data_IF_764769120031
#
_entry.id   IF_764769120031
#
_cell.length_a   1.000
_cell.length_b   1.000
_cell.length_c   1.000
_cell.angle_alpha   90.00
_cell.angle_beta   90.00
_cell.angle_gamma   90.00
#
_symmetry.space_group_name_H-M   'P 1'
#
loop_
_entity.id
_entity.type
_entity.pdbx_description
1 polymer ?
#
# COMPACT_ATOMS: atom_id res chain seq x y z
N UNK A 1 9.79 20.70 -8.88
CA UNK A 1 9.22 20.57 -10.62
C UNK A 1 7.91 20.30 -10.25
N UNK A 2 6.86 21.12 -11.32
CA UNK A 2 5.49 20.44 -11.22
C UNK A 2 5.02 19.43 -11.86
N UNK A 3 4.45 18.63 -11.70
CA UNK A 3 3.87 17.13 -12.31
C UNK A 3 2.87 17.24 -12.84
N UNK A 4 2.41 16.93 -14.24
CA UNK A 4 1.42 16.65 -15.19
C UNK A 4 0.65 15.75 -14.72
N UNK A 5 -0.76 15.66 -14.72
CA UNK A 5 -1.30 14.28 -14.59
C UNK A 5 -2.22 13.75 -15.78
N UNK A 6 -2.31 12.57 -16.12
CA UNK A 6 -2.81 12.08 -17.57
C UNK A 6 -3.66 10.84 -16.83
N UNK A 7 -4.84 10.87 -17.07
CA UNK A 7 -5.78 9.59 -16.83
C UNK A 7 -5.33 8.50 -18.05
N UNK A 8 -4.58 7.98 -17.67
CA UNK A 8 -4.52 6.40 -18.78
C UNK A 8 -5.17 5.01 -18.17
N UNK A 9 -5.60 4.15 -19.31
CA UNK A 9 -6.32 3.25 -18.94
C UNK A 9 -5.29 1.61 -19.65
N UNK A 10 -5.03 1.25 -18.39
CA UNK A 10 -4.32 -0.17 -18.49
C UNK A 10 -5.37 -0.75 -19.04
N UNK A 11 -5.27 -2.44 -19.35
CA UNK A 11 -5.69 -3.42 -19.96
C UNK A 11 -6.65 -3.72 -19.08
N UNK A 12 -6.43 -3.96 -17.81
CA UNK A 12 -7.82 -4.28 -16.24
C UNK A 12 -8.06 -2.98 -15.10
N UNK A 13 -7.22 -2.02 -15.41
CA UNK A 13 -7.38 -0.74 -14.88
C UNK A 13 -7.16 0.42 -15.14
N UNK A 14 -7.91 1.48 -15.23
CA UNK A 14 -7.50 2.77 -15.30
C UNK A 14 -6.69 3.64 -14.41
N UNK A 15 -5.51 4.53 -14.27
CA UNK A 15 -5.29 5.05 -13.41
C UNK A 15 -4.71 6.20 -13.77
N UNK A 16 -4.07 7.14 -12.79
CA UNK A 16 -3.67 8.43 -13.35
C UNK A 16 -2.27 8.31 -13.21
N UNK A 17 -1.50 8.82 -13.64
CA UNK A 17 -0.18 8.87 -14.24
C UNK A 17 0.34 10.02 -13.99
N UNK A 18 1.38 10.48 -13.41
CA UNK A 18 2.64 11.61 -13.45
C UNK A 18 3.97 11.35 -14.00
N UNK A 19 4.31 11.50 -15.09
CA UNK A 19 5.21 11.05 -15.58
C UNK A 19 6.58 11.84 -15.30
N UNK A 20 7.72 10.75 -14.51
CA UNK A 20 8.90 11.59 -14.50
C UNK A 20 10.10 11.12 -15.98
N UNK A 21 11.67 11.03 -14.80
CA UNK A 21 12.32 10.90 -15.93
C UNK A 21 12.19 8.74 -16.29
N UNK A 22 12.93 8.61 -17.58
CA UNK A 22 13.12 7.46 -17.51
C UNK A 22 13.98 6.80 -16.79
N UNK A 23 15.12 7.11 -16.33
CA UNK A 23 15.81 6.71 -15.26
C UNK A 23 15.43 6.60 -14.16
N UNK A 24 14.44 7.62 -13.69
CA UNK A 24 14.18 7.11 -12.26
C UNK A 24 13.06 6.07 -12.17
N UNK A 25 12.64 5.35 -10.89
CA UNK A 25 11.73 4.51 -10.60
C UNK A 25 10.46 4.81 -10.52
N UNK A 26 9.85 3.99 -10.93
CA UNK A 26 8.05 3.72 -10.69
C UNK A 26 7.66 3.63 -9.47
N UNK A 27 6.53 4.88 -8.84
CA UNK A 27 5.66 4.71 -8.19
C UNK A 27 4.53 4.35 -7.98
N UNK A 28 4.07 3.06 -8.01
CA UNK A 28 2.67 2.66 -8.22
C UNK A 28 1.93 2.70 -6.31
N UNK A 29 1.39 3.76 -6.05
CA UNK A 29 0.88 3.50 -4.80
C UNK A 29 -0.52 3.93 -4.86
N UNK A 30 -1.46 3.03 -3.81
CA UNK A 30 -2.43 2.15 -4.15
C UNK A 30 -3.52 3.10 -3.12
N UNK A 31 -4.51 3.56 -2.91
CA UNK A 31 -5.64 4.06 -2.01
C UNK A 31 -5.99 3.29 -1.40
N UNK A 32 -6.79 4.05 0.30
CA UNK A 32 -7.16 2.98 0.77
C UNK A 32 -8.99 3.07 0.74
N UNK A 33 -9.56 2.36 1.31
CA UNK A 33 -11.15 1.76 1.02
C UNK A 33 -11.73 2.70 0.90
N UNK A 34 -12.36 3.16 -0.11
CA UNK A 34 -13.65 4.38 -0.14
C UNK A 34 -12.72 5.23 -0.76
N UNK A 35 -11.36 5.57 -1.26
CA UNK A 35 -11.30 6.64 -1.60
C UNK A 35 -10.75 6.60 -2.97
N UNK A 36 -9.97 7.11 -3.92
CA UNK A 36 -9.62 6.96 -5.25
C UNK A 36 -8.23 7.32 -5.64
N UNK A 37 -7.82 7.19 -7.24
CA UNK A 37 -6.36 7.69 -7.52
C UNK A 37 -6.20 9.17 -7.16
N UNK A 38 -7.76 9.86 -7.65
CA UNK A 38 -7.91 11.75 -7.57
C UNK A 38 -7.08 12.18 -6.29
N UNK A 39 -7.11 11.12 -5.26
CA UNK A 39 -7.21 11.29 -3.94
C UNK A 39 -5.62 11.58 -3.57
N UNK A 40 -4.93 10.74 -4.48
CA UNK A 40 -3.51 10.74 -4.37
C UNK A 40 -2.48 11.74 -5.21
N UNK A 41 -2.76 12.47 -6.16
CA UNK A 41 -2.28 13.12 -7.04
C UNK A 41 -1.36 14.39 -6.05
N UNK A 42 -1.95 14.26 -4.72
CA UNK A 42 -1.27 15.43 -4.03
C UNK A 42 0.23 14.74 -3.60
N UNK A 43 0.69 13.45 -3.55
CA UNK A 43 2.07 12.68 -3.32
C UNK A 43 3.29 13.09 -3.44
N UNK A 44 3.23 13.45 -5.33
CA UNK A 44 4.41 14.26 -6.01
C UNK A 44 4.82 15.35 -5.45
N UNK A 45 3.73 15.88 -5.03
CA UNK A 45 4.43 17.58 -4.32
C UNK A 45 4.41 17.45 -2.99
N UNK A 46 4.27 16.69 -2.15
CA UNK A 46 4.00 16.34 -0.83
C UNK A 46 5.42 15.72 -0.37
N UNK A 47 5.56 14.85 -1.73
CA UNK A 47 7.59 14.30 -1.33
C UNK A 47 8.31 14.32 -2.16
N UNK A 48 8.32 15.57 -2.82
CA UNK A 48 9.57 16.13 -3.72
C UNK A 48 10.90 15.18 -3.70
N UNK A 49 11.49 15.16 -4.37
CA UNK A 49 12.93 14.46 -4.50
C UNK A 49 13.91 15.76 -4.65
N UNK A 50 15.56 15.94 -4.72
CA UNK A 50 15.76 16.66 -4.92
C UNK A 50 16.39 16.36 -6.70
N UNK A 51 16.97 15.51 -6.63
CA UNK A 51 18.07 14.69 -7.60
C UNK A 51 17.26 13.91 -8.31
N UNK A 52 16.06 13.54 -8.51
CA UNK A 52 15.69 12.76 -9.13
C UNK A 52 13.95 12.43 -9.60
N UNK A 53 12.94 12.61 -10.55
CA UNK A 53 11.57 12.40 -10.88
C UNK A 53 11.02 11.21 -11.16
N UNK A 54 10.43 10.05 -10.10
CA UNK A 54 9.98 9.21 -10.13
C UNK A 54 8.65 9.72 -10.74
N UNK A 55 8.29 8.68 -11.97
CA UNK A 55 6.91 8.30 -12.08
C UNK A 55 6.00 7.68 -11.11
N UNK A 56 4.83 8.76 -10.71
CA UNK A 56 3.96 8.16 -10.11
C UNK A 56 2.50 7.53 -11.33
N UNK A 57 1.79 6.53 -10.47
CA UNK A 57 0.93 5.42 -10.97
C UNK A 57 -0.02 5.58 -9.53
N UNK A 58 -1.16 5.99 -9.99
CA UNK A 58 -1.89 6.20 -8.71
C UNK A 58 -3.13 5.31 -9.68
N UNK A 59 -3.50 3.61 -9.23
CA UNK A 59 -4.33 2.93 -9.98
C UNK A 59 -5.84 3.29 -9.18
N UNK A 60 -6.96 3.27 -10.08
CA UNK A 60 -8.57 2.96 -9.51
C UNK A 60 -8.59 1.64 -8.86
N UNK A 61 -9.09 1.25 -7.84
CA UNK A 61 -9.56 0.25 -7.11
C UNK A 61 -10.12 -1.08 -7.85
N UNK A 62 -10.42 -1.90 -8.09
CA UNK A 62 -11.16 -2.69 -9.16
C UNK A 62 -12.52 -3.37 -8.76
N UNK A 63 -12.90 -2.47 -7.49
CA UNK A 63 -14.48 -2.70 -7.42
C UNK A 63 -14.70 -0.90 -6.95
N UNK A 64 -15.96 -0.67 -7.33
CA UNK A 64 -16.46 0.63 -7.39
C UNK A 64 -18.05 0.54 -6.22
N UNK A 65 -17.29 1.39 -5.21
CA UNK A 65 -18.55 1.52 -4.12
C UNK A 65 -19.49 2.76 -4.17
N UNK A 66 -20.68 1.64 -4.18
CA UNK A 66 -22.20 2.82 -4.36
C UNK A 66 -21.94 3.57 -2.85
N UNK A 67 -22.18 2.82 -1.38
CA UNK A 67 -22.03 3.87 -0.34
C UNK A 67 -21.55 5.10 -0.44
N UNK A 68 -20.16 5.42 -0.75
CA UNK A 68 -18.95 6.41 -0.47
C UNK A 68 -18.84 7.21 -1.59
N UNK A 69 -19.91 8.02 -2.27
CA UNK A 69 -19.64 9.16 -3.08
C UNK A 69 -18.75 8.85 -5.06
N UNK A 70 -18.78 7.44 -4.85
CA UNK A 70 -18.15 7.14 -6.17
C UNK A 70 -16.40 6.65 -5.50
N UNK A 71 -16.40 6.29 -4.63
CA UNK A 71 -14.95 5.98 -4.16
C UNK A 71 -15.05 4.31 -4.97
N UNK A 72 -13.59 3.97 -4.71
CA UNK A 72 -13.47 2.21 -4.81
C UNK A 72 -12.66 1.89 -4.17
N UNK A 73 -12.69 0.54 -4.14
CA UNK A 73 -11.81 -0.83 -3.18
C UNK A 73 -10.91 -1.52 -3.90
N UNK A 74 -10.34 -2.26 -3.62
CA UNK A 74 -9.50 -3.28 -3.89
C UNK A 74 -10.17 -4.38 -3.61
N UNK A 75 -11.12 -4.89 -2.85
CA UNK A 75 -11.82 -5.89 -2.21
C UNK A 75 -12.72 -5.84 -1.33
N UNK A 76 -13.92 -6.32 -1.46
CA UNK A 76 -15.14 -5.81 -0.47
C UNK A 76 -15.19 -5.53 1.49
N UNK A 77 -15.50 -5.31 1.88
CA UNK A 77 -15.52 -5.76 3.66
C UNK A 77 -17.17 -5.51 3.53
N UNK A 78 -17.13 -6.58 4.87
CA UNK A 78 -18.80 -6.41 5.45
C UNK A 78 -18.60 -4.61 6.12
N UNK A 79 -19.12 -3.55 5.74
CA UNK A 79 -19.20 -2.75 5.59
C UNK A 79 -19.95 -2.41 7.29
N UNK A 80 -21.28 -3.34 7.67
CA UNK A 80 -21.79 -3.46 8.67
C UNK A 80 -20.42 -3.36 9.61
N UNK A 81 -19.80 -4.67 10.17
CA UNK A 81 -19.15 -5.32 10.87
C UNK A 81 -17.87 -4.20 10.79
N UNK A 82 -17.64 -3.91 9.66
CA UNK A 82 -16.34 -2.67 9.76
C UNK A 82 -16.52 -1.52 10.83
N UNK A 83 -17.71 -0.83 10.13
CA UNK A 83 -18.33 0.29 11.26
C UNK A 83 -18.71 -0.39 12.99
N UNK A 84 -19.06 -1.35 13.14
CA UNK A 84 -18.89 -2.01 14.19
C UNK A 84 -18.04 -1.72 14.93
N UNK A 85 -16.33 -2.21 14.44
CA UNK A 85 -15.44 -2.15 15.10
C UNK A 85 -14.64 -0.91 15.01
N UNK A 86 -14.97 0.07 14.13
CA UNK A 86 -13.98 1.02 14.74
C UNK A 86 -14.99 2.08 15.67
N UNK A 87 -16.26 1.87 16.19
CA UNK A 87 -17.18 2.40 17.04
C UNK A 87 -16.71 1.70 18.35
N UNK A 88 -15.69 0.78 18.66
CA UNK A 88 -15.62 0.28 19.51
C UNK A 88 -14.05 -0.57 19.12
N UNK A 89 -13.10 0.45 18.98
CA UNK A 89 -12.06 -0.28 19.18
C UNK A 89 -11.39 -0.76 20.19
N UNK A 90 -11.59 -1.52 21.04
CA UNK A 90 -11.16 -2.09 22.11
C UNK A 90 -10.61 -3.38 21.76
N UNK A 91 -9.45 -3.23 22.14
CA UNK A 91 -8.67 -5.20 21.31
C UNK A 91 -9.40 -5.82 22.54
N UNK A 92 -10.26 -6.92 22.20
CA UNK A 92 -11.02 -8.07 22.93
C UNK A 92 -10.79 -9.20 22.34
N UNK A 93 -10.41 -10.59 22.21
CA UNK A 93 -10.84 -11.46 21.76
C UNK A 93 -11.68 -12.23 20.97
N UNK A 94 -12.69 -11.15 21.24
CA UNK A 94 -14.00 -10.91 20.55
C UNK A 94 -13.74 -10.10 19.23
N UNK A 95 -13.08 -9.08 19.36
CA UNK A 95 -12.99 -8.05 18.60
C UNK A 95 -11.78 -8.67 17.32
N UNK A 96 -10.59 -9.28 17.98
CA UNK A 96 -10.18 -9.91 16.91
C UNK A 96 -10.41 -10.91 16.26
N UNK A 97 -11.24 -11.76 16.85
CA UNK A 97 -12.13 -12.87 15.87
C UNK A 97 -12.85 -11.90 14.60
N UNK A 98 -13.67 -11.05 14.84
CA UNK A 98 -14.47 -10.10 14.11
C UNK A 98 -13.64 -9.34 12.99
N UNK A 99 -12.19 -9.09 13.56
CA UNK A 99 -11.21 -8.56 12.38
C UNK A 99 -10.76 -9.61 11.66
N UNK A 100 -10.55 -10.60 12.16
CA UNK A 100 -10.25 -12.17 11.30
C UNK A 100 -11.19 -12.78 10.08
N UNK A 101 -12.32 -12.39 10.27
CA UNK A 101 -13.66 -12.55 9.63
C UNK A 101 -13.52 -11.57 8.58
N UNK A 102 -13.56 -10.00 9.53
CA UNK A 102 -13.65 -8.94 8.23
C UNK A 102 -12.74 -8.66 7.24
N UNK A 103 -11.12 -9.47 7.58
CA UNK A 103 -10.26 -10.16 6.87
C UNK A 103 -10.49 -11.31 5.83
N UNK A 104 -10.96 -12.39 6.01
CA UNK A 104 -11.13 -12.69 5.18
C UNK A 104 -11.60 -12.62 3.40
N UNK A 105 -10.48 -12.39 3.25
CA UNK A 105 -10.56 -11.75 1.55
C UNK A 105 -10.38 -12.56 0.29
N UNK A 106 -10.77 -12.12 -0.83
CA UNK A 106 -10.15 -12.77 -2.16
C UNK A 106 -9.39 -11.60 -2.61
N UNK A 107 -7.98 -12.24 -2.89
CA UNK A 107 -7.19 -11.30 -3.10
C UNK A 107 -6.84 -11.37 -4.56
N UNK A 108 -7.61 -12.21 -5.62
CA UNK A 108 -7.25 -12.77 -6.77
C UNK A 108 -7.71 -11.78 -7.95
N UNK A 109 -8.65 -10.99 -7.68
CA UNK A 109 -9.27 -10.47 -8.81
C UNK A 109 -8.29 -8.76 -8.95
N UNK A 110 -8.03 -8.60 -7.36
CA UNK A 110 -7.31 -6.92 -7.67
C UNK A 110 -5.92 -7.23 -7.84
N UNK A 111 -5.18 -8.72 -7.10
CA UNK A 111 -4.01 -9.33 -7.39
C UNK A 111 -3.65 -9.04 -8.91
N UNK A 112 -4.72 -9.82 -9.48
CA UNK A 112 -4.98 -9.93 -11.17
C UNK A 112 -4.30 -8.90 -12.04
N UNK A 113 -5.22 -7.74 -11.92
CA UNK A 113 -5.28 -6.34 -12.47
C UNK A 113 -4.16 -5.89 -11.89
N UNK A 114 -3.36 -5.42 -10.69
CA UNK A 114 -2.35 -4.85 -10.20
C UNK A 114 -0.79 -6.00 -11.12
N UNK A 115 -1.11 -7.26 -11.10
CA UNK A 115 0.10 -7.79 -12.27
C UNK A 115 -0.12 -7.46 -13.46
N UNK A 116 -1.21 -7.17 -14.09
CA UNK A 116 -1.30 -6.93 -15.34
C UNK A 116 -0.68 -5.66 -15.61
N UNK A 117 -1.24 -4.73 -14.86
CA UNK A 117 -0.62 -3.20 -14.75
C UNK A 117 0.87 -3.26 -14.93
N UNK A 118 1.40 -3.79 -13.89
CA UNK A 118 2.95 -3.80 -13.15
C UNK A 118 3.80 -4.37 -14.81
N UNK A 119 3.02 -5.39 -15.42
CA UNK A 119 3.68 -6.18 -16.52
C UNK A 119 3.28 -4.99 -17.67
N UNK A 120 2.15 -4.28 -17.81
CA UNK A 120 2.01 -3.32 -18.80
C UNK A 120 2.90 -2.25 -18.94
N UNK A 121 3.70 -2.06 -17.61
CA UNK A 121 4.52 -0.35 -17.73
C UNK A 121 5.66 -0.71 -18.12
N UNK A 122 6.02 -2.38 -18.45
CA UNK A 122 7.12 -2.63 -18.96
C UNK A 122 8.73 -2.40 -18.29
N UNK A 123 8.65 -1.76 -17.27
CA UNK A 123 9.90 -1.81 -15.97
C UNK A 123 10.12 -3.31 -15.05
N UNK A 124 11.33 -3.25 -15.32
CA UNK A 124 12.21 -4.26 -14.60
C UNK A 124 11.81 -3.68 -13.08
N UNK A 125 11.05 -4.77 -12.33
CA UNK A 125 10.42 -4.78 -10.75
C UNK A 125 11.50 -4.34 -9.83
N UNK A 126 12.88 -4.32 -9.67
CA UNK A 126 14.16 -3.50 -9.43
C UNK A 126 14.08 -1.97 -9.55
N UNK A 127 13.29 -1.57 -10.81
CA UNK A 127 13.07 0.02 -11.16
C UNK A 127 11.69 0.52 -10.47
N UNK A 128 10.49 -0.74 -10.04
CA UNK A 128 9.38 -0.48 -9.50
C UNK A 128 9.07 -0.48 -7.91
N UNK A 129 8.95 0.26 -7.44
CA UNK A 129 8.55 1.18 -5.38
C UNK A 129 7.04 0.39 -5.59
N UNK A 130 6.21 -0.11 -5.22
CA UNK A 130 5.25 -0.69 -4.80
C UNK A 130 4.80 0.07 -3.08
N UNK A 131 3.44 1.11 -3.34
CA UNK A 131 3.47 1.67 -2.00
C UNK A 131 1.79 1.66 -2.18
N UNK A 132 1.97 1.78 -0.63
CA UNK A 132 -0.18 2.14 -0.24
C UNK A 132 -0.47 2.63 0.90
N UNK A 133 -1.50 2.57 1.10
CA UNK A 133 -2.05 3.68 2.30
C UNK A 133 -3.38 2.59 3.06
N UNK A 134 -3.41 1.93 3.95
CA UNK A 134 -4.79 1.32 4.52
C UNK A 134 -5.11 -0.43 3.67
N UNK A 135 -6.17 0.03 3.55
CA UNK A 135 -6.46 -1.28 2.14
C UNK A 135 -5.50 -1.51 1.14
N UNK A 136 -4.91 -0.47 0.35
CA UNK A 136 -3.99 -0.13 -0.32
C UNK A 136 -2.31 -0.64 0.09
N UNK A 137 -2.51 -0.28 1.00
CA UNK A 137 -0.96 -0.93 2.40
C UNK A 137 -1.18 -2.65 2.11
N UNK A 138 -2.48 -3.39 2.71
CA UNK A 138 -2.37 -4.44 2.09
C UNK A 138 -2.62 -5.26 1.01
N UNK A 139 -2.87 -4.57 0.03
CA UNK A 139 -2.47 -4.75 -1.69
C UNK A 139 -1.05 -4.93 -1.74
N UNK A 140 -0.82 -3.97 -1.64
CA UNK A 140 1.33 -4.02 -1.84
C UNK A 140 1.35 -4.88 -0.98
N UNK A 141 1.85 -5.48 0.53
CA UNK A 141 1.95 -6.59 1.19
C UNK A 141 1.56 -7.76 0.18
N UNK A 142 0.26 -8.15 -0.12
CA UNK A 142 0.28 -8.93 -0.66
C UNK A 142 0.72 -9.09 -2.21
N UNK A 143 1.17 -8.22 -3.25
CA UNK A 143 1.87 -8.16 -4.23
C UNK A 143 3.55 -8.32 -3.60
N UNK A 144 4.13 -7.91 -2.82
CA UNK A 144 5.26 -8.25 -2.68
C UNK A 144 5.36 -9.74 -1.99
N UNK A 145 4.57 -9.84 -1.24
CA UNK A 145 4.41 -11.64 -0.76
C UNK A 145 4.59 -12.72 -1.30
N UNK A 146 3.65 -12.17 -2.85
CA UNK A 146 3.55 -13.31 -4.01
C UNK A 146 4.79 -13.64 -4.98
N UNK A 147 5.39 -12.59 -4.74
CA UNK A 147 6.32 -12.00 -6.17
C UNK A 147 7.34 -13.10 -5.55
N UNK A 148 8.27 -13.58 -6.13
CA UNK A 148 9.79 -14.07 -5.77
C UNK A 148 10.24 -13.24 -6.46
N UNK A 149 10.39 -12.19 -7.74
CA UNK A 149 11.39 -10.77 -7.64
C UNK A 149 11.33 -10.29 -7.11
N UNK A 150 12.15 -9.37 -6.46
CA UNK A 150 12.80 -8.21 -5.44
C UNK A 150 12.19 -6.61 -6.46
N UNK A 151 11.12 -6.56 -5.82
CA UNK A 151 10.99 -4.82 -6.20
C UNK A 151 11.88 -3.98 -5.66
N UNK A 152 11.99 -2.73 -6.51
CA UNK A 152 13.20 -1.66 -5.81
C UNK A 152 12.56 -1.64 -4.25
N UNK A 153 11.58 -1.68 -3.96
CA UNK A 153 10.96 -1.31 -2.24
C UNK A 153 9.41 -1.12 -1.97
N UNK A 154 9.26 -1.25 -0.85
CA UNK A 154 7.71 -1.49 -0.62
C UNK A 154 7.49 0.04 0.68
N UNK A 155 6.94 0.50 0.47
CA UNK A 155 5.50 1.62 1.23
C UNK A 155 4.37 1.06 1.69
N UNK A 156 4.86 0.82 2.82
CA UNK A 156 3.22 0.13 3.58
C UNK A 156 2.54 1.10 4.91
N UNK A 157 1.95 2.11 4.52
CA UNK A 157 1.11 3.03 5.23
C UNK A 157 0.32 2.59 5.99
N UNK A 158 -0.01 2.74 7.27
CA UNK A 158 -1.30 2.27 8.07
C UNK A 158 -1.55 1.08 7.71
N UNK A 159 -1.27 -0.41 7.14
CA UNK A 159 -1.71 -1.31 6.27
C UNK A 159 -2.01 -2.71 8.08
N UNK A 160 -2.38 -3.51 7.83
CA UNK A 160 -2.79 -4.31 8.85
C UNK A 160 -2.43 -5.74 8.69
N UNK A 161 -2.31 -6.54 9.15
CA UNK A 161 -1.70 -8.29 9.24
C UNK A 161 -3.47 -8.70 8.84
N UNK A 162 -3.68 -8.96 7.92
CA UNK A 162 -5.14 -9.39 6.92
C UNK A 162 -5.05 -11.06 6.19
N UNK A 163 -4.36 -11.50 6.19
CA UNK A 163 -4.28 -12.59 5.25
C UNK A 163 -2.65 -13.90 6.22
N UNK A 164 -2.93 -13.99 7.33
CA UNK A 164 -1.87 -14.01 8.15
C UNK A 164 -1.64 -15.71 7.46
N UNK A 165 -1.70 -16.69 7.40
CA UNK A 165 -1.41 -17.45 7.13
C UNK A 165 -0.96 -17.97 5.68
N UNK A 166 -1.51 -17.22 4.87
CA UNK A 166 -0.50 -16.93 2.94
C UNK A 166 -0.09 -16.42 3.27
N UNK A 167 0.37 -15.34 4.21
CA UNK A 167 1.48 -14.56 4.22
C UNK A 167 2.78 -15.13 4.63
N UNK A 168 2.44 -16.02 6.29
CA UNK A 168 3.51 -16.76 6.80
C UNK A 168 3.71 -17.70 5.94
N UNK A 169 3.22 -18.52 5.01
CA UNK A 169 3.71 -19.34 3.77
C UNK A 169 4.69 -18.46 2.69
N UNK A 170 4.24 -17.36 2.48
CA UNK A 170 4.93 -17.14 1.22
C UNK A 170 6.17 -15.95 1.53
N UNK A 171 6.17 -15.49 3.34
CA UNK A 171 7.57 -14.65 2.95
C UNK A 171 8.74 -15.36 2.95
N UNK A 172 8.65 -17.02 3.38
CA UNK A 172 10.01 -17.90 3.04
C UNK A 172 10.57 -17.68 1.87
N UNK A 173 9.79 -17.59 0.74
CA UNK A 173 9.61 -17.69 -0.78
C UNK A 173 9.79 -16.37 -1.63
N UNK A 174 9.25 -15.42 -1.26
CA UNK A 174 9.20 -14.10 -1.35
C UNK A 174 10.70 -13.42 -2.10
N UNK A 175 10.31 -12.67 -2.89
CA UNK A 175 11.65 -11.55 -3.18
C UNK A 175 12.41 -10.64 -2.02
N UNK A 176 13.47 -10.66 -2.27
CA UNK A 176 13.84 -9.70 -0.61
C UNK A 176 13.75 -7.74 -0.95
N UNK A 177 12.74 -7.79 -1.10
CA UNK A 177 12.05 -6.25 -1.56
C UNK A 177 12.72 -5.17 -0.37
N UNK A 178 13.23 -4.39 -0.03
CA UNK A 178 13.45 -3.63 1.38
C UNK A 178 11.97 -2.90 1.15
N UNK A 179 11.93 -2.35 2.72
CA UNK A 179 10.42 -1.83 2.82
C UNK A 179 10.32 -0.42 3.73
N UNK A 180 9.45 0.26 3.89
CA UNK A 180 8.78 1.19 4.92
C UNK A 180 8.08 0.97 5.50
N UNK A 181 7.55 0.64 6.52
CA UNK A 181 6.29 0.62 7.59
C UNK A 181 6.11 1.69 8.20
N UNK A 182 4.59 2.46 8.24
CA UNK A 182 3.89 3.43 9.38
C UNK A 182 3.07 2.88 9.75
N UNK A 183 2.60 3.37 11.16
CA UNK A 183 1.37 2.86 11.90
C UNK A 183 1.22 4.03 13.29
N UNK A 184 0.42 4.91 12.91
CA UNK A 184 -0.23 5.41 14.43
C UNK A 184 -0.34 4.83 15.44
N UNK A 185 -0.26 5.20 16.78
CA UNK A 185 -0.58 4.72 17.86
C UNK A 185 -1.91 4.93 18.20
N UNK A 186 -2.42 5.83 17.71
CA UNK A 186 -3.48 6.32 18.10
C UNK A 186 -5.07 5.82 16.61
N UNK A 187 -4.86 4.77 16.02
CA UNK A 187 -5.23 4.51 14.97
C UNK A 187 -6.14 3.41 15.12
N UNK A 188 -7.46 4.13 15.08
CA UNK A 188 -8.55 3.58 15.80
C UNK A 188 -9.83 3.02 14.24
N UNK A 189 -8.91 2.98 13.22
CA UNK A 189 -9.30 2.25 12.07
C UNK A 189 -9.04 0.74 12.31
N UNK A 190 -8.14 0.90 12.21
CA UNK A 190 -7.17 -0.26 12.05
C UNK A 190 -5.51 -0.22 13.13
N UNK A 191 -6.75 -0.96 14.49
CA UNK A 191 -5.34 -0.54 15.79
C UNK A 191 -4.20 -1.14 15.42
N UNK A 192 -3.16 -0.04 16.06
CA UNK A 192 -1.61 -0.49 16.01
C UNK A 192 -1.13 -1.53 15.85
N UNK A 193 -1.58 -2.41 16.92
CA UNK A 193 -1.18 -4.39 17.08
C UNK A 193 -1.13 -4.87 15.94
N UNK A 194 -1.83 -4.82 14.67
CA UNK A 194 -2.42 -5.19 13.47
C UNK A 194 -0.71 -4.70 12.70
N UNK A 195 -0.43 -3.60 12.46
CA UNK A 195 0.81 -2.90 11.86
C UNK A 195 2.57 -3.51 12.77
N UNK A 196 2.36 -3.72 14.26
CA UNK A 196 3.10 -4.28 14.99
C UNK A 196 3.28 -5.92 14.86
N UNK A 197 2.08 -6.66 14.54
CA UNK A 197 1.95 -8.13 13.95
C UNK A 197 2.55 -8.58 12.06
N UNK A 198 2.07 -7.31 11.36
CA UNK A 198 2.91 -7.17 10.19
C UNK A 198 4.06 -7.06 9.75
N UNK A 199 4.47 -6.43 10.78
CA UNK A 199 6.22 -5.61 10.59
C UNK A 199 6.58 -6.82 11.12
N UNK A 200 6.22 -7.79 11.93
CA UNK A 200 6.93 -8.62 13.22
C UNK A 200 6.97 -9.75 12.14
N UNK A 201 5.93 -10.26 10.96
CA UNK A 201 6.20 -11.41 10.23
C UNK A 201 7.04 -10.62 8.93
N UNK A 202 7.20 -9.33 8.21
CA UNK A 202 7.54 -8.94 7.05
C UNK A 202 9.16 -9.04 7.36
N UNK A 203 9.53 -8.77 8.60
CA UNK A 203 11.08 -8.57 9.23
C UNK A 203 12.00 -9.93 9.55
N UNK A 204 11.09 -10.66 9.27
CA UNK A 204 11.56 -12.34 9.32
C UNK A 204 12.50 -12.65 8.55
N UNK A 205 12.07 -11.42 7.65
CA UNK A 205 13.29 -12.19 5.90
C UNK A 205 13.20 -10.55 5.29
N UNK A 206 12.83 -9.71 5.30
CA UNK A 206 12.77 -8.43 4.42
C UNK A 206 13.58 -7.01 5.55
N UNK A 207 14.53 -6.31 4.54
CA UNK A 207 14.92 -5.42 5.27
C UNK A 207 14.12 -4.03 5.31
N UNK A 208 13.50 -3.80 6.31
CA UNK A 208 12.90 -2.73 6.69
C UNK A 208 12.58 -1.71 8.11
N UNK A 209 12.44 -0.45 8.28
CA UNK A 209 12.14 0.15 8.77
C UNK A 209 10.63 -0.04 9.40
N UNK A 210 9.96 0.31 10.68
CA UNK A 210 8.99 0.87 11.36
C UNK A 210 9.22 2.02 11.43
N UNK A 211 7.71 2.63 11.14
CA UNK A 211 7.74 4.10 11.91
C UNK A 211 6.36 3.98 12.62
N UNK A 212 6.69 4.38 13.61
CA UNK A 212 5.65 4.57 14.87
C UNK A 212 5.46 5.83 14.67
N UNK A 213 4.19 6.80 15.33
CA UNK A 213 3.88 8.42 15.43
C UNK A 213 2.67 8.55 16.21
N UNK A 214 2.89 9.54 16.83
CA UNK A 214 1.62 9.72 17.57
C UNK A 214 0.44 10.48 16.40
N UNK A 215 -0.35 9.68 16.22
CA UNK A 215 -1.54 10.14 15.29
C UNK A 215 -2.54 9.25 15.41
N UNK A 216 -3.42 9.21 14.19
CA UNK A 216 -4.59 8.40 14.22
C UNK A 216 -4.23 7.52 12.79
N UNK A 217 -5.25 7.30 11.59
CA UNK A 217 -4.91 6.68 10.34
C UNK A 217 -4.78 7.69 9.26
N UNK A 218 -3.32 7.79 9.28
CA UNK A 218 -3.12 8.78 8.47
C UNK A 218 -1.49 8.37 8.44
N UNK A 219 -0.82 9.24 7.31
CA UNK A 219 0.54 9.85 6.82
C UNK A 219 0.79 11.18 6.97
N UNK A 220 1.69 11.04 8.24
CA UNK A 220 2.17 12.32 9.17
C UNK A 220 3.38 13.14 7.88
N UNK A 221 3.42 13.88 7.82
CA UNK A 221 4.86 14.58 7.18
C UNK A 221 6.15 13.85 7.32
N UNK A 222 6.23 13.18 8.93
CA UNK A 222 7.34 12.45 9.47
C UNK A 222 7.83 11.52 8.51
N UNK A 223 6.72 10.71 8.02
CA UNK A 223 6.69 9.23 7.50
C UNK A 223 6.87 9.97 5.94
N UNK A 224 6.63 11.19 5.43
CA UNK A 224 6.79 11.41 3.99
C UNK A 224 8.20 11.82 3.77
N UNK A 225 8.65 12.50 4.96
CA UNK A 225 9.98 13.20 4.69
C UNK A 225 11.09 11.57 4.87
N UNK A 226 10.59 10.33 6.11
CA UNK A 226 11.55 9.27 5.73
C UNK A 226 11.29 8.80 4.32
N UNK A 227 10.57 8.55 3.87
CA UNK A 227 10.03 8.10 2.79
C UNK A 227 11.20 8.94 1.10
N UNK A 228 11.09 10.03 1.00
CA UNK A 228 12.01 10.86 0.54
C UNK A 228 13.26 10.61 0.54
N UNK A 229 13.97 10.88 1.97
CA UNK A 229 15.00 10.22 2.34
C UNK A 229 15.54 8.62 1.78
N UNK A 230 14.94 7.78 1.98
CA UNK A 230 15.19 6.31 1.60
C UNK A 230 15.24 5.92 0.02
N UNK A 231 14.01 6.18 -0.59
CA UNK A 231 13.68 5.77 -1.83
C UNK A 231 15.11 6.07 -2.62
N UNK A 232 16.11 7.37 -2.80
CA UNK A 232 16.90 7.62 -3.27
C UNK A 232 18.15 6.20 -3.03
N UNK A 233 18.46 5.73 -1.87
CA UNK A 233 19.15 4.63 -1.07
C UNK A 233 18.64 3.48 -2.09
N UNK A 234 17.80 3.23 -2.51
CA UNK A 234 16.75 2.21 -3.06
C UNK A 234 17.47 2.13 -4.37
N UNK A 235 17.13 3.18 -4.91
CA UNK A 235 17.77 3.04 -6.77
C UNK A 235 18.79 2.84 -6.74
N UNK A 236 19.76 3.32 -5.66
CA UNK A 236 21.56 2.80 -5.55
C UNK A 236 22.34 1.73 -5.47
N UNK A 237 20.76 0.40 -5.10
CA UNK A 237 21.14 -0.74 -4.74
C UNK A 237 20.90 -1.76 -6.20
#
# INVERSE_FOLDING_TARGET
>A
MEYSFFRYQFSKLDAIVAPGNPEDPVIIFLHGYGSSADNLTFFPSACPFKDMRPTWIFPYGVEKLQSFSGGNAWFPLDEPLFQSLISNPDVTPTTERQYQKLFNVDFNKPKAALESLITEINRPHHDIILGGFSQGAMMTTQLILSSKIPYCGALICSGAMIFEKGWEENISVCGKSPFIQSHGYQDNILPYYHGEKLYSLLSRQLDGDFISFHGGHEIPTAVLQKIQKTIPLWKSR
#
